data_IF_547160543982
#
_entry.id   IF_547160543982
#
_cell.length_a   1.000
_cell.length_b   1.000
_cell.length_c   1.000
_cell.angle_alpha   90.00
_cell.angle_beta   90.00
_cell.angle_gamma   90.00
#
_symmetry.space_group_name_H-M   'P 1'
#
loop_
_entity.id
_entity.type
_entity.pdbx_description
1 polymer ?
#
# COMPACT_ATOMS: atom_id res chain seq x y z
N UNK A 1 -4.92 -20.85 -55.96
CA UNK A 1 -4.00 -20.08 -55.25
C UNK A 1 -4.66 -18.99 -54.86
N UNK A 2 -4.79 -19.17 -53.65
CA UNK A 2 -5.63 -18.17 -52.89
C UNK A 2 -4.78 -17.48 -51.44
N UNK A 3 -4.15 -16.34 -52.11
CA UNK A 3 -3.31 -15.28 -51.04
C UNK A 3 -3.92 -15.20 -49.75
N UNK A 4 -3.58 -15.96 -48.28
CA UNK A 4 -4.08 -15.35 -46.92
C UNK A 4 -3.33 -13.68 -46.76
N UNK A 5 -3.78 -13.08 -46.50
CA UNK A 5 -3.83 -11.44 -46.09
C UNK A 5 -3.33 -11.62 -44.56
N UNK A 6 -2.54 -11.04 -44.34
CA UNK A 6 -2.00 -11.12 -43.23
C UNK A 6 -2.49 -9.73 -42.67
N UNK A 7 -3.84 -9.92 -41.88
CA UNK A 7 -4.12 -8.77 -41.38
C UNK A 7 -2.91 -8.56 -40.12
N UNK A 8 -3.07 -7.24 -40.01
CA UNK A 8 -1.93 -6.95 -38.20
C UNK A 8 -3.26 -6.67 -37.41
N UNK A 9 -3.05 -7.53 -36.14
CA UNK A 9 -3.68 -7.51 -35.42
C UNK A 9 -3.00 -6.39 -34.33
N UNK A 10 -3.15 -5.16 -34.71
CA UNK A 10 -3.07 -3.86 -33.79
C UNK A 10 -3.54 -4.05 -32.36
N UNK A 11 -3.17 -4.96 -31.62
CA UNK A 11 -3.65 -5.16 -30.06
C UNK A 11 -3.23 -3.67 -29.72
N UNK A 12 -4.67 -2.79 -29.47
CA UNK A 12 -4.43 -1.94 -28.26
C UNK A 12 -4.30 -1.74 -27.48
N UNK A 13 -3.48 -1.60 -26.96
CA UNK A 13 -2.90 -1.76 -25.73
C UNK A 13 -3.82 -0.96 -24.47
N UNK A 14 -4.47 -1.83 -23.93
CA UNK A 14 -5.74 -1.02 -23.26
C UNK A 14 -5.43 -0.46 -21.79
N UNK A 15 -5.04 0.93 -21.79
CA UNK A 15 -4.10 1.57 -20.68
C UNK A 15 -5.14 1.40 -19.51
N UNK A 16 -4.91 0.84 -18.50
CA UNK A 16 -5.87 0.82 -17.89
C UNK A 16 -4.55 1.54 -15.80
N UNK A 17 -5.31 2.58 -15.55
CA UNK A 17 -4.47 2.91 -14.58
C UNK A 17 -5.19 2.35 -13.21
N UNK A 18 -4.06 2.16 -12.31
CA UNK A 18 -4.38 1.97 -11.00
C UNK A 18 -4.00 3.05 -9.95
N UNK A 19 -5.21 3.37 -9.34
CA UNK A 19 -5.01 4.30 -8.41
C UNK A 19 -4.83 3.36 -6.95
N UNK A 20 -3.92 3.81 -6.28
CA UNK A 20 -3.56 3.30 -4.72
C UNK A 20 -3.35 3.92 -3.83
N UNK A 21 -3.77 4.29 -2.34
CA UNK A 21 -3.87 5.22 -1.47
C UNK A 21 -3.64 4.22 -0.09
N UNK A 22 -2.97 4.75 0.63
CA UNK A 22 -2.63 3.68 2.08
C UNK A 22 -3.62 3.34 2.53
N UNK A 23 -4.83 3.92 2.31
CA UNK A 23 -6.26 4.39 3.36
C UNK A 23 -5.78 5.14 4.05
N UNK A 24 -7.38 5.45 5.02
CA UNK A 24 -7.16 6.35 6.39
C UNK A 24 -7.91 5.05 7.30
N UNK A 25 -7.99 5.76 8.68
CA UNK A 25 -8.69 5.00 9.69
C UNK A 25 -9.88 5.05 9.41
N UNK A 26 -10.95 4.44 10.15
CA UNK A 26 -12.46 4.62 9.96
C UNK A 26 -13.27 5.58 10.23
N UNK A 27 -12.58 6.24 11.36
CA UNK A 27 -13.15 7.28 12.24
C UNK A 27 -12.11 8.03 12.85
N UNK A 28 -11.83 9.03 13.56
CA UNK A 28 -10.61 10.02 13.85
C UNK A 28 -10.56 9.58 15.61
N UNK A 29 -10.79 8.34 15.71
CA UNK A 29 -10.77 8.38 17.24
C UNK A 29 -9.89 7.15 17.53
N UNK A 30 -9.30 7.20 19.06
CA UNK A 30 -8.09 6.91 19.40
C UNK A 30 -8.08 5.69 19.25
N UNK A 31 -8.90 4.55 19.48
CA UNK A 31 -8.74 3.54 18.87
C UNK A 31 -8.37 2.79 17.59
N UNK A 32 -9.07 3.45 16.49
CA UNK A 32 -9.12 2.95 15.23
C UNK A 32 -7.68 3.85 14.42
N UNK A 33 -7.54 4.73 15.17
CA UNK A 33 -5.76 5.67 14.30
C UNK A 33 -5.42 4.70 15.76
N UNK A 34 -5.30 4.01 16.27
CA UNK A 34 -3.97 3.43 17.13
C UNK A 34 -4.08 1.89 16.47
N UNK A 35 -5.31 1.48 15.48
CA UNK A 35 -4.97 -0.25 14.35
C UNK A 35 -3.99 0.66 13.29
N UNK A 36 -4.90 1.69 12.78
CA UNK A 36 -4.09 2.27 11.32
C UNK A 36 -2.68 2.78 11.22
N UNK A 37 -2.48 3.39 12.58
CA UNK A 37 -0.95 3.54 12.39
C UNK A 37 -0.05 2.36 12.84
N UNK A 38 -0.33 1.60 13.39
CA UNK A 38 0.32 0.04 13.56
C UNK A 38 0.31 -0.92 12.36
N UNK A 39 -0.57 -0.61 11.52
CA UNK A 39 -0.45 -1.54 10.63
C UNK A 39 0.31 -0.84 9.41
N UNK A 40 0.35 0.46 9.47
CA UNK A 40 1.39 1.11 8.08
C UNK A 40 2.92 1.51 8.53
N UNK A 41 2.85 1.57 10.06
CA UNK A 41 4.29 1.63 10.76
C UNK A 41 5.02 0.33 11.02
N UNK A 42 4.53 -0.91 10.90
CA UNK A 42 4.97 -1.91 11.25
C UNK A 42 5.48 -2.09 9.41
N UNK A 43 5.29 -1.46 8.34
CA UNK A 43 5.63 -1.83 7.06
C UNK A 43 7.22 -1.65 7.18
N UNK A 44 8.22 -2.66 6.71
CA UNK A 44 10.06 -2.16 6.72
C UNK A 44 9.89 -0.84 5.48
N UNK A 45 8.81 -0.96 4.70
CA UNK A 45 8.73 0.10 3.89
C UNK A 45 8.84 1.20 4.37
N UNK A 46 8.36 1.62 5.52
CA UNK A 46 7.76 3.11 6.13
C UNK A 46 9.31 3.13 6.75
N UNK A 47 9.33 2.31 8.01
CA UNK A 47 10.36 2.46 8.59
C UNK A 47 11.53 1.38 8.80
N UNK A 48 12.87 1.73 8.31
CA UNK A 48 13.59 0.84 7.62
C UNK A 48 14.87 1.30 8.92
N UNK A 49 14.26 0.39 9.84
CA UNK A 49 15.31 -0.11 11.45
C UNK A 49 15.05 -1.03 11.47
N UNK A 50 15.46 -1.69 12.58
CA UNK A 50 15.99 -2.79 13.12
C UNK A 50 15.01 -3.28 13.77
N UNK A 51 13.73 -4.33 13.37
CA UNK A 51 12.27 -5.11 13.61
C UNK A 51 12.09 -4.50 15.30
N UNK A 52 12.81 -5.08 15.81
CA UNK A 52 12.68 -4.83 17.36
C UNK A 52 13.19 -3.27 18.00
N UNK A 53 13.55 -2.48 17.29
CA UNK A 53 13.74 -1.17 17.89
C UNK A 53 12.38 0.06 17.32
N UNK A 54 11.97 -1.16 16.01
CA UNK A 54 10.50 -0.70 15.41
C UNK A 54 9.66 -1.02 16.26
N UNK A 55 9.78 -2.13 16.75
CA UNK A 55 8.46 -2.73 17.76
C UNK A 55 8.36 -2.29 18.92
N UNK A 56 9.62 -1.30 19.65
CA UNK A 56 9.82 -1.01 20.98
C UNK A 56 8.93 1.08 20.44
N UNK A 57 9.70 1.17 19.33
CA UNK A 57 9.53 2.79 19.28
C UNK A 57 7.93 2.74 19.19
N UNK A 58 7.18 1.74 18.25
CA UNK A 58 5.82 2.10 17.83
C UNK A 58 4.60 1.28 19.48
N UNK A 59 5.44 0.55 20.12
CA UNK A 59 4.55 0.45 21.37
C UNK A 59 4.48 0.79 22.75
N UNK A 60 5.93 1.51 22.78
CA UNK A 60 6.19 2.40 24.14
C UNK A 60 6.29 3.90 23.49
N UNK A 61 5.97 4.59 22.13
CA UNK A 61 5.83 5.82 21.76
C UNK A 61 5.07 6.23 21.13
N UNK A 62 4.63 5.59 19.82
CA UNK A 62 4.13 5.74 19.08
C UNK A 62 2.50 5.77 19.33
N UNK A 63 1.85 4.56 19.52
CA UNK A 63 0.74 4.21 20.00
C UNK A 63 0.09 3.96 21.40
N UNK A 64 1.22 5.20 22.36
CA UNK A 64 0.56 5.57 23.44
C UNK A 64 0.03 6.66 23.55
N UNK A 65 0.68 7.35 22.86
CA UNK A 65 1.12 9.01 22.88
C UNK A 65 0.21 9.80 21.25
N UNK A 66 -0.48 8.93 20.86
CA UNK A 66 -1.20 9.07 20.58
C UNK A 66 -2.75 9.23 20.36
#
# INVERSE_FOLDING_TARGET
MQTKNNTSESSSANTAVLMINLGTPDAPNTPEVRTYLRELLSSDRVLDINPVLRWLLLNLFILPFR
#
